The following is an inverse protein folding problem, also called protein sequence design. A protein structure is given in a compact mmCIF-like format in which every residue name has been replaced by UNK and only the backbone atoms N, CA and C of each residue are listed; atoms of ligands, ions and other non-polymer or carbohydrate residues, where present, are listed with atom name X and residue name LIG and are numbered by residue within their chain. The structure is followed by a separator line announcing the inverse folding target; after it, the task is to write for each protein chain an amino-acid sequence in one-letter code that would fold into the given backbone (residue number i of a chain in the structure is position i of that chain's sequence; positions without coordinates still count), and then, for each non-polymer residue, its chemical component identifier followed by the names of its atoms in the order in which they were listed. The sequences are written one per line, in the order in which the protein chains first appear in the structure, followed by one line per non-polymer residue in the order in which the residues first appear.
data_IF_258763865859
#
_entry.id   IF_258763865859
#
_cell.length_a   1.000
_cell.length_b   1.000
_cell.length_c   1.000
_cell.angle_alpha   90.00
_cell.angle_beta   90.00
_cell.angle_gamma   90.00
#
_symmetry.space_group_name_H-M   'P 1'
#
loop_
_entity.id
_entity.type
_entity.pdbx_description
1 polymer ?
#
# COMPACT_ATOMS: atom_id res chain seq x y z
N UNK A 1 -13.45 8.88 -6.78
CA UNK A 1 -12.37 8.78 -6.02
C UNK A 1 -12.29 8.30 -4.36
N UNK A 2 -13.26 9.00 -3.90
CA UNK A 2 -13.59 8.54 -2.37
C UNK A 2 -14.04 6.72 -2.33
N UNK A 3 -15.45 7.01 -3.27
CA UNK A 3 -15.46 5.17 -3.09
C UNK A 3 -14.66 4.02 -3.66
N UNK A 4 -13.68 4.68 -4.48
CA UNK A 4 -12.73 3.82 -5.04
C UNK A 4 -11.51 3.23 -3.89
N UNK A 5 -11.26 4.40 -3.35
CA UNK A 5 -10.24 4.70 -2.13
C UNK A 5 -10.96 3.68 -1.01
N UNK A 6 -12.04 3.55 -0.62
CA UNK A 6 -12.62 2.98 0.30
C UNK A 6 -13.07 1.59 0.32
N UNK A 7 -13.67 1.33 -0.78
CA UNK A 7 -13.04 0.09 -1.54
C UNK A 7 -12.37 -0.55 -1.60
N UNK A 8 -10.95 0.58 -2.06
CA UNK A 8 -9.30 -0.23 -2.28
C UNK A 8 -9.09 -0.38 -0.22
N UNK A 9 -9.16 0.40 0.51
CA UNK A 9 -9.14 0.07 1.58
C UNK A 9 -9.48 -0.93 2.21
N UNK A 10 -10.87 -1.82 1.49
CA UNK A 10 -11.36 -2.64 2.09
C UNK A 10 -11.07 -4.01 1.83
N UNK A 11 -10.73 -3.90 0.76
CA UNK A 11 -9.88 -5.00 -0.04
C UNK A 11 -8.00 -5.27 0.45
N UNK A 12 -7.36 -4.37 0.38
CA UNK A 12 -6.22 -3.91 0.92
C UNK A 12 -6.48 -4.65 2.98
N UNK A 13 -7.41 -4.41 3.47
CA UNK A 13 -8.01 -4.87 4.37
C UNK A 13 -8.35 -6.89 4.80
N UNK A 14 -8.71 -6.47 3.73
CA UNK A 14 -8.82 -8.33 3.71
C UNK A 14 -7.82 -9.14 3.38
N UNK A 15 -6.91 -8.75 2.27
CA UNK A 15 -5.81 -8.96 1.89
C UNK A 15 -4.11 -9.33 3.27
N UNK A 16 -4.60 -8.02 4.17
CA UNK A 16 -3.83 -7.93 5.33
C UNK A 16 -4.30 -9.09 6.19
N UNK A 17 -5.57 -9.41 6.81
CA UNK A 17 -6.04 -10.65 7.67
C UNK A 17 -5.61 -12.06 6.65
N UNK A 18 -5.23 -12.30 5.37
CA UNK A 18 -5.02 -13.24 4.86
C UNK A 18 -3.70 -13.95 4.56
N UNK A 19 -2.83 -12.42 4.08
CA UNK A 19 -1.42 -12.49 4.33
C UNK A 19 -0.64 -12.40 5.49
N UNK A 20 -0.72 -12.24 6.60
CA UNK A 20 -0.24 -11.61 8.10
C UNK A 20 1.14 -10.69 7.77
N UNK A 21 0.93 -9.65 7.26
CA UNK A 21 1.89 -9.08 6.56
C UNK A 21 2.56 -8.02 7.84
N UNK A 22 3.99 -8.27 7.86
CA UNK A 22 4.79 -7.63 9.30
C UNK A 22 5.64 -6.77 8.42
N UNK A 23 5.61 -5.53 9.89
CA UNK A 23 6.48 -4.53 8.59
C UNK A 23 7.29 -4.61 9.73
N UNK A 24 8.64 -4.19 9.86
CA UNK A 24 10.05 -4.28 10.06
C UNK A 24 10.28 -2.88 10.21
N UNK A 25 10.61 -1.72 11.31
CA UNK A 25 11.39 -0.30 10.90
C UNK A 25 12.67 -0.71 11.11
N UNK A 26 13.62 -0.67 10.36
CA UNK A 26 15.23 -0.76 11.18
C UNK A 26 15.65 0.91 10.58
N UNK A 27 16.50 1.29 11.41
CA UNK A 27 16.80 2.63 10.81
C UNK A 27 17.69 2.66 9.11
N UNK A 28 17.01 3.38 8.60
CA UNK A 28 17.09 3.68 7.48
C UNK A 28 16.38 2.49 6.36
N UNK A 29 16.16 1.72 6.98
CA UNK A 29 15.55 0.70 6.25
C UNK A 29 13.97 0.16 6.44
N UNK A 30 12.80 0.24 5.48
CA UNK A 30 11.45 -0.19 5.09
C UNK A 30 11.76 -1.52 5.21
N UNK A 31 11.67 -2.76 5.76
CA UNK A 31 11.56 -3.90 5.69
C UNK A 31 10.28 -4.44 5.70
N UNK A 32 9.73 -5.64 4.75
CA UNK A 32 8.61 -5.81 5.09
C UNK A 32 8.45 -7.33 4.66
N UNK A 33 7.67 -8.50 5.28
CA UNK A 33 7.91 -9.62 4.96
C UNK A 33 6.06 -10.20 5.54
N UNK A 34 5.65 -11.19 4.55
CA UNK A 34 4.67 -11.63 4.76
C UNK A 34 4.74 -13.40 5.54
N UNK A 35 4.22 -13.23 6.96
CA UNK A 35 4.41 -14.69 7.84
C UNK A 35 3.32 -15.83 7.20
N UNK A 36 3.73 -16.77 5.93
CA UNK A 36 2.51 -16.93 5.31
C UNK A 36 3.45 -18.75 5.34
N UNK A 37 3.42 -20.12 5.21
CA UNK A 37 3.65 -21.17 5.38
C UNK A 37 3.81 -21.41 4.14
N UNK A 38 3.52 -20.68 2.62
CA UNK A 38 4.41 -20.65 1.37
C UNK A 38 4.37 -19.63 1.24
N UNK A 39 5.06 -18.46 2.41
CA UNK A 39 5.13 -17.57 1.50
C UNK A 39 6.84 -17.20 0.24
N UNK A 40 6.07 -16.85 -0.73
CA UNK A 40 7.35 -16.50 -1.80
C UNK A 40 7.83 -15.16 -1.51
N UNK A 41 8.83 -14.55 -2.21
CA UNK A 41 9.52 -13.42 -1.78
C UNK A 41 8.47 -13.20 -3.18
N UNK A 42 8.31 -13.21 -4.35
CA UNK A 42 7.46 -12.45 -5.40
C UNK A 42 5.59 -12.26 -4.74
N UNK A 43 5.04 -13.27 -3.78
CA UNK A 43 4.29 -12.92 -3.23
C UNK A 43 4.14 -11.85 -2.39
N UNK A 44 5.67 -11.59 -1.31
CA UNK A 44 5.17 -10.36 -0.58
C UNK A 44 6.00 -9.12 -1.21
N UNK A 45 6.38 -9.35 -2.20
CA UNK A 45 6.57 -8.23 -3.31
C UNK A 45 5.26 -7.83 -3.76
N UNK A 46 4.52 -8.64 -4.54
CA UNK A 46 3.11 -8.32 -4.51
C UNK A 46 2.39 -7.17 -3.82
N UNK A 47 2.43 -8.10 -2.92
CA UNK A 47 1.29 -7.23 -1.22
C UNK A 47 1.91 -5.86 -1.33
N UNK A 48 2.75 -5.77 -0.93
CA UNK A 48 3.88 -4.56 -0.38
C UNK A 48 3.56 -3.30 -1.41
N UNK A 49 3.52 -3.92 -2.86
CA UNK A 49 3.22 -2.49 -4.38
C UNK A 49 1.91 -2.40 -3.91
N UNK A 50 0.72 -3.23 -3.64
CA UNK A 50 -0.38 -3.14 -3.81
C UNK A 50 -1.18 -2.19 -2.55
N UNK A 51 -0.36 -2.28 -1.62
CA UNK A 51 -0.05 -1.75 -0.36
C UNK A 51 0.31 -0.05 -0.71
N UNK A 52 1.15 0.33 -1.80
CA UNK A 52 1.44 1.26 -2.17
C UNK A 52 0.91 2.40 -2.75
N UNK A 53 0.38 1.59 -4.17
CA UNK A 53 -0.93 1.79 -5.14
C UNK A 53 -1.74 2.99 -4.22
N UNK A 54 -2.64 3.18 -3.12
CA UNK A 54 -3.28 4.04 -2.74
C UNK A 54 -2.43 5.35 -2.32
N UNK A 55 -1.56 4.97 -2.03
CA UNK A 55 -0.61 6.44 -1.43
C UNK A 55 -0.02 6.93 -2.49
N UNK A 56 0.61 6.66 -3.59
CA UNK A 56 0.78 6.95 -5.06
C UNK A 56 -0.19 7.64 -5.81
N UNK A 57 -1.23 7.55 -5.52
CA UNK A 57 -2.68 8.00 -6.36
C UNK A 57 -2.93 9.06 -5.31
N UNK A 58 -3.02 9.01 -4.00
CA UNK A 58 -3.30 10.05 -2.97
C UNK A 58 -2.17 11.27 -2.98
N UNK A 59 -0.80 10.84 -3.28
CA UNK A 59 0.07 11.87 -3.26
C UNK A 59 -0.26 12.63 -5.06
N UNK A 60 -0.38 11.54 -6.22
CA UNK A 60 -0.73 12.60 -7.23
C UNK A 60 -1.54 13.45 -7.36
N UNK A 61 -2.83 13.12 -6.81
CA UNK A 61 -4.19 14.06 -6.57
C UNK A 61 -4.08 15.22 -5.73
N UNK A 62 -3.10 15.20 -4.25
CA UNK A 62 -2.87 16.14 -3.73
C UNK A 62 -2.11 17.08 -4.47
N UNK A 63 -0.69 16.53 -5.24
CA UNK A 63 -0.17 17.33 -5.81
C UNK A 63 -1.06 18.05 -7.82
N UNK A 64 -1.41 17.62 -7.97
CA UNK A 64 -2.55 17.90 -8.93
C UNK A 64 -3.54 19.22 -8.38
N UNK A 65 -3.94 19.09 -7.29
CA UNK A 65 -4.76 20.17 -6.71
C UNK A 65 -3.91 21.61 -6.57
N UNK A 66 -2.69 20.70 -5.67
CA UNK A 66 -1.77 22.03 -5.62
C UNK A 66 -1.58 22.81 -6.56
N UNK A 67 -0.98 22.57 -7.78
CA UNK A 67 -0.73 23.03 -8.96
C UNK A 67 -2.18 23.86 -9.40
N UNK A 68 -3.33 23.20 -9.64
CA UNK A 68 -4.20 24.02 -10.41
C UNK A 68 -4.83 25.23 -9.19
N UNK A 69 -4.41 25.29 -7.74
CA UNK A 69 -4.76 26.33 -7.22
C UNK A 69 -3.86 27.54 -7.19
N UNK A 70 -2.68 27.26 -7.89
CA UNK A 70 -1.63 27.93 -7.96
C UNK A 70 -1.42 28.66 -9.75
N UNK A 71 -2.21 28.09 -10.38
CA UNK A 71 -2.36 28.56 -11.72
C UNK A 71 -3.35 29.38 -11.73
#
# INVERSE_FOLDING_TARGET
LLIVFSGYDIFLGILHIICDGKIFLLPGVFAGVLDFEHGSQALTTLYFNLFLVPYIILITHLLYRYWAILA
#
